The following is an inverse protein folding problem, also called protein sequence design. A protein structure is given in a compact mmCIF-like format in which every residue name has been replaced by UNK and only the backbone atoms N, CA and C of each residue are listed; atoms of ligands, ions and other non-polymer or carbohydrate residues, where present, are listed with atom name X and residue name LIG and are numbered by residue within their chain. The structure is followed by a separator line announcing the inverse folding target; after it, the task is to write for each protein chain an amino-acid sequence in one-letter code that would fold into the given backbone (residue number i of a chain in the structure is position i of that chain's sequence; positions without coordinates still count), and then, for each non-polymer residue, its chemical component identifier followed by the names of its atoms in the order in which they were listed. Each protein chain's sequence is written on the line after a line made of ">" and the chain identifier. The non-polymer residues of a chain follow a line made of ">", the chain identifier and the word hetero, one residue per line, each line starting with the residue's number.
data_IF_327524411065
#
_entry.id   IF_327524411065
#
_cell.length_a   1.000
_cell.length_b   1.000
_cell.length_c   1.000
_cell.angle_alpha   90.00
_cell.angle_beta   90.00
_cell.angle_gamma   90.00
#
_symmetry.space_group_name_H-M   'P 1'
#
loop_
_entity.id
_entity.type
_entity.pdbx_description
1 polymer ?
#
# COMPACT_ATOMS: atom_id res chain seq x y z
N UNK A 1 7.59 -11.21 -4.88
CA UNK A 1 8.23 -10.59 -3.74
C UNK A 1 6.59 -10.06 -2.65
N UNK A 2 6.28 -8.92 -3.38
CA UNK A 2 5.05 -8.38 -1.90
C UNK A 2 3.72 -9.10 -1.78
N UNK A 3 3.25 -10.17 -2.65
CA UNK A 3 2.55 -11.14 -2.07
C UNK A 3 3.09 -11.64 -0.75
N UNK A 4 4.10 -12.50 -0.65
CA UNK A 4 5.15 -13.80 0.10
C UNK A 4 5.20 -12.07 1.30
N UNK A 5 5.85 -11.16 1.12
CA UNK A 5 5.83 -10.48 2.60
C UNK A 5 4.71 -10.06 2.88
N UNK A 6 3.35 -9.88 2.88
CA UNK A 6 2.32 -9.32 3.36
C UNK A 6 1.53 -10.79 3.79
N UNK A 7 1.36 -11.83 3.14
CA UNK A 7 1.17 -13.19 3.95
C UNK A 7 2.18 -13.36 5.27
N UNK A 8 3.72 -13.54 5.16
CA UNK A 8 4.70 -13.74 6.13
C UNK A 8 4.19 -12.04 6.92
N UNK A 9 4.18 -10.91 7.43
CA UNK A 9 4.23 -9.87 8.01
C UNK A 9 2.12 -9.80 8.67
N UNK A 10 1.57 -9.91 7.49
CA UNK A 10 0.10 -9.72 7.87
C UNK A 10 -0.87 -10.31 7.82
N UNK A 11 -0.54 -11.90 8.04
CA UNK A 11 -1.47 -13.00 7.03
C UNK A 11 -2.38 -12.39 6.09
N UNK A 12 -2.31 -11.65 5.31
CA UNK A 12 -3.26 -11.41 4.45
C UNK A 12 -2.83 -12.13 3.06
N UNK A 13 -4.14 -12.92 2.65
CA UNK A 13 -3.86 -13.16 1.25
C UNK A 13 -4.17 -12.06 -0.04
N UNK A 14 -3.47 -11.99 -0.69
CA UNK A 14 -3.96 -10.76 -1.88
C UNK A 14 -3.53 -11.41 -3.08
N UNK A 15 -5.14 -10.91 -3.62
CA UNK A 15 -5.38 -11.75 -5.15
C UNK A 15 -4.92 -10.92 -6.12
N UNK A 16 -4.86 -9.73 -5.84
CA UNK A 16 -4.72 -8.55 -6.87
C UNK A 16 -3.41 -7.56 -5.90
N UNK A 17 -2.91 -7.07 -7.01
CA UNK A 17 -1.25 -6.02 -6.87
C UNK A 17 -1.63 -4.92 -7.46
N UNK A 18 -1.96 -3.95 -7.42
CA UNK A 18 -2.34 -3.13 -8.54
C UNK A 18 -0.63 -1.80 -8.15
N UNK A 19 0.26 -1.78 -9.34
CA UNK A 19 1.19 -1.06 -9.48
C UNK A 19 0.91 0.25 -9.39
N UNK A 20 1.90 0.53 -8.96
CA UNK A 20 2.01 2.45 -8.64
C UNK A 20 2.86 3.39 -9.34
N UNK A 21 4.42 2.39 -8.33
CA UNK A 21 5.54 3.39 -9.55
C UNK A 21 6.87 2.79 -8.74
N UNK A 22 7.81 3.25 -9.64
CA UNK A 22 9.15 2.72 -8.81
C UNK A 22 9.63 3.62 -8.52
N UNK A 23 10.28 3.63 -7.79
CA UNK A 23 11.77 4.93 -6.79
C UNK A 23 12.91 4.12 -7.07
N UNK A 24 14.11 4.47 -7.60
CA UNK A 24 15.61 4.47 -7.39
C UNK A 24 15.98 5.59 -6.60
N UNK A 25 16.84 5.12 -5.37
CA UNK A 25 17.57 6.53 -4.16
C UNK A 25 18.92 5.74 -4.04
N UNK A 26 19.28 6.64 -3.02
CA UNK A 26 20.34 6.29 -1.86
C UNK A 26 19.88 6.53 -0.15
N UNK A 27 20.22 5.78 0.56
CA UNK A 27 19.86 6.02 1.85
C UNK A 27 20.51 5.22 2.82
N UNK A 28 20.77 5.62 3.95
CA UNK A 28 21.80 4.94 4.99
C UNK A 28 20.53 4.32 5.82
N UNK A 29 20.37 2.78 5.30
CA UNK A 29 19.31 2.22 6.53
C UNK A 29 19.37 1.88 8.11
N UNK A 30 18.58 1.84 8.99
CA UNK A 30 18.99 1.44 10.23
C UNK A 30 19.84 0.41 10.19
N UNK A 31 21.05 0.45 11.05
CA UNK A 31 21.63 -0.16 11.88
C UNK A 31 23.42 -0.50 10.90
N UNK A 32 23.13 0.19 9.33
CA UNK A 32 23.96 0.43 8.30
C UNK A 32 24.85 2.11 8.29
N UNK A 33 26.10 1.88 8.37
CA UNK A 33 26.95 3.11 8.43
C UNK A 33 27.56 3.75 6.93
N UNK A 34 26.97 3.04 6.26
CA UNK A 34 27.50 3.41 4.59
C UNK A 34 26.01 3.76 3.82
N UNK A 35 26.12 4.50 2.73
CA UNK A 35 24.95 4.83 1.94
C UNK A 35 24.74 3.50 0.88
N UNK A 36 23.71 3.27 0.72
CA UNK A 36 23.21 2.28 0.25
C UNK A 36 22.23 2.14 -0.98
N UNK A 37 22.61 2.32 -2.76
CA UNK A 37 21.92 2.42 -3.41
C UNK A 37 20.50 1.07 -3.15
N UNK A 38 19.36 1.93 -3.57
CA UNK A 38 18.00 1.20 -3.52
C UNK A 38 17.00 0.89 -4.67
N UNK A 39 15.90 0.13 -4.59
CA UNK A 39 14.98 0.24 -5.87
C UNK A 39 14.15 -0.09 -5.46
N UNK A 40 12.53 0.25 -5.09
CA UNK A 40 11.58 -0.13 -4.55
C UNK A 40 10.67 0.33 -6.03
N UNK A 41 9.29 -0.99 -5.95
CA UNK A 41 8.67 -0.99 -6.79
C UNK A 41 7.62 -1.06 -5.48
N UNK A 42 6.49 0.21 -6.15
CA UNK A 42 5.33 0.03 -4.82
C UNK A 42 3.88 -0.21 -5.69
N UNK A 43 3.32 -1.17 -4.80
CA UNK A 43 2.17 -1.69 -5.19
C UNK A 43 0.97 -1.22 -4.21
N UNK A 44 -0.24 -1.30 -4.25
CA UNK A 44 -1.28 -1.24 -3.42
C UNK A 44 -2.53 -2.62 -3.87
N UNK A 45 -3.24 -3.27 -2.94
CA UNK A 45 -4.17 -4.20 -2.68
C UNK A 45 -5.42 -3.43 -2.41
N UNK A 46 -6.67 -3.94 -2.32
CA UNK A 46 -8.00 -3.78 -2.14
C UNK A 46 -8.30 -5.15 -1.35
N UNK A 47 -8.54 -4.99 -0.05
CA UNK A 47 -8.47 -6.64 0.94
C UNK A 47 -9.94 -6.81 0.31
N UNK A 48 -10.55 -7.75 1.00
CA UNK A 48 -11.44 -8.68 1.10
C UNK A 48 -11.83 -7.86 2.16
N UNK A 49 -13.37 -7.56 2.53
CA UNK A 49 -13.90 -7.44 4.10
C UNK A 49 -13.89 -8.13 5.61
N UNK A 50 -13.13 -9.02 5.09
CA UNK A 50 -13.36 -10.75 5.88
C UNK A 50 -11.69 -10.23 6.36
N UNK A 51 -10.53 -9.92 6.00
CA UNK A 51 -9.32 -9.83 6.25
C UNK A 51 -8.83 -8.67 6.58
N UNK A 52 -8.42 -8.82 8.13
CA UNK A 52 -7.48 -7.91 9.39
C UNK A 52 -6.55 -7.84 9.16
N UNK A 53 -5.50 -6.99 8.94
CA UNK A 53 -4.01 -7.51 9.03
C UNK A 53 -3.56 -7.55 10.29
N UNK A 54 -2.79 -8.80 10.67
CA UNK A 54 -2.36 -8.81 11.96
C UNK A 54 -0.41 -8.85 11.81
N UNK A 55 -0.20 -7.85 12.84
CA UNK A 55 1.17 -7.98 12.86
C UNK A 55 1.87 -9.13 13.32
N UNK A 56 2.85 -9.45 12.10
CA UNK A 56 2.90 -11.19 13.12
C UNK A 56 4.19 -11.27 13.69
N UNK A 57 5.29 -9.97 12.83
CA UNK A 57 6.44 -9.94 13.19
C UNK A 57 6.84 -8.33 13.91
N UNK A 58 6.40 -8.62 15.43
CA UNK A 58 6.72 -6.84 16.16
C UNK A 58 8.00 -6.95 16.05
N UNK A 59 9.17 -7.83 16.07
CA UNK A 59 10.47 -7.20 16.09
C UNK A 59 10.68 -6.79 15.37
N UNK A 60 10.09 -6.29 13.82
CA UNK A 60 10.79 -6.42 12.58
C UNK A 60 10.25 -4.55 12.46
N UNK A 61 9.42 -4.33 13.00
CA UNK A 61 8.57 -3.05 12.76
C UNK A 61 7.70 -2.71 13.51
N UNK A 62 7.69 -1.05 14.02
CA UNK A 62 6.81 -0.36 15.09
C UNK A 62 5.68 -0.54 14.79
N UNK A 63 5.01 -0.49 15.77
CA UNK A 63 3.46 -0.95 16.05
C UNK A 63 2.68 -0.32 14.56
N UNK A 64 1.36 -1.11 14.11
CA UNK A 64 0.94 -0.91 12.87
C UNK A 64 -0.43 0.29 13.54
N UNK A 65 -0.56 0.95 12.45
CA UNK A 65 -1.88 1.22 12.31
C UNK A 65 -2.82 1.36 11.54
N UNK A 66 -3.84 1.96 11.94
CA UNK A 66 -4.72 2.04 10.26
C UNK A 66 -4.68 3.98 10.12
N UNK A 67 -4.73 4.30 8.78
CA UNK A 67 -4.81 5.47 8.61
C UNK A 67 -5.52 5.51 6.62
N UNK A 68 -6.18 6.68 7.09
CA UNK A 68 -6.92 7.15 5.90
C UNK A 68 -5.78 7.40 4.24
N UNK A 69 -6.36 7.88 3.57
CA UNK A 69 -5.44 8.77 2.41
C UNK A 69 -5.28 9.88 2.71
N UNK A 70 -6.46 10.43 3.22
CA UNK A 70 -6.58 11.97 3.82
C UNK A 70 -5.49 12.08 5.02
N UNK A 71 -4.96 11.52 6.13
CA UNK A 71 -4.21 11.37 6.86
C UNK A 71 -3.04 10.69 6.00
N UNK A 72 -2.66 10.34 5.54
CA UNK A 72 -1.18 9.66 5.00
C UNK A 72 -0.59 10.62 4.26
N UNK A 73 -1.51 11.48 3.36
CA UNK A 73 -1.27 12.75 2.55
C UNK A 73 -0.78 13.93 3.06
N UNK A 74 -1.42 14.19 4.56
CA UNK A 74 -1.49 15.44 5.54
C UNK A 74 -0.25 15.33 6.31
N UNK A 75 -0.35 14.11 6.99
CA UNK A 75 0.35 13.72 8.22
C UNK A 75 1.69 13.99 7.87
N UNK A 76 2.36 14.37 8.99
CA UNK A 76 4.07 14.23 9.04
C UNK A 76 4.22 12.83 10.04
N UNK A 77 4.25 11.72 8.93
CA UNK A 77 4.62 10.26 9.15
C UNK A 77 5.90 10.49 9.24
N UNK A 78 6.86 9.36 10.06
CA UNK A 78 8.26 8.90 9.65
C UNK A 78 8.26 8.33 8.31
N UNK A 79 7.99 8.55 7.53
CA UNK A 79 8.08 7.75 6.36
C UNK A 79 9.36 6.97 5.75
N UNK A 80 9.29 6.14 5.12
CA UNK A 80 10.62 5.69 4.29
C UNK A 80 10.98 6.56 2.91
N UNK A 81 12.24 6.63 2.50
CA UNK A 81 12.62 7.86 1.45
C UNK A 81 11.49 7.93 0.35
N UNK A 82 11.34 6.34 0.37
CA UNK A 82 10.10 5.72 -1.11
C UNK A 82 8.78 6.74 -0.69
N UNK A 83 8.15 6.09 0.13
CA UNK A 83 7.15 6.56 0.39
C UNK A 83 6.93 8.19 0.64
N UNK A 84 7.96 8.80 1.20
CA UNK A 84 8.05 9.94 1.59
C UNK A 84 8.09 11.23 0.15
N UNK A 85 9.04 10.56 -1.02
CA UNK A 85 8.96 11.19 -2.06
C UNK A 85 8.00 10.76 -3.09
N UNK A 86 7.55 9.52 -2.84
CA UNK A 86 6.18 9.47 -4.14
C UNK A 86 4.81 9.56 -3.26
N UNK A 87 4.60 9.93 -1.89
CA UNK A 87 3.15 10.28 -0.89
C UNK A 87 2.34 10.87 -1.84
N UNK A 88 2.46 11.72 -2.84
CA UNK A 88 1.62 12.08 -3.64
C UNK A 88 1.29 11.47 -5.00
N UNK A 89 1.68 11.25 -5.47
CA UNK A 89 1.87 9.43 -6.43
C UNK A 89 1.21 8.14 -6.25
N UNK A 90 1.36 8.27 -4.86
CA UNK A 90 0.71 7.00 -4.44
C UNK A 90 -0.87 7.05 -4.15
N UNK A 91 -1.30 8.47 -3.73
CA UNK A 91 -2.47 8.74 -3.21
C UNK A 91 -3.63 9.16 -4.35
N UNK A 92 -2.52 9.95 -5.39
CA UNK A 92 -3.66 9.66 -6.18
C UNK A 92 -3.90 8.81 -7.41
N UNK A 93 -2.82 7.75 -7.66
CA UNK A 93 -3.00 6.79 -8.18
C UNK A 93 -4.01 6.10 -7.48
N UNK A 94 -4.12 5.39 -6.00
CA UNK A 94 -4.94 5.11 -5.31
C UNK A 94 -6.57 5.43 -5.61
N UNK A 95 -6.96 6.84 -5.19
CA UNK A 95 -8.10 7.63 -5.54
C UNK A 95 -8.80 7.46 -7.16
N UNK A 96 -7.55 7.32 -8.03
CA UNK A 96 -7.86 6.83 -9.16
C UNK A 96 -8.83 5.78 -9.60
N UNK A 97 -7.82 4.81 -8.82
CA UNK A 97 -8.42 2.87 -9.02
C UNK A 97 -10.07 2.91 -8.64
N UNK A 98 -9.81 3.26 -7.19
CA UNK A 98 -10.98 3.49 -6.49
C UNK A 98 -12.13 3.64 -7.19
N UNK A 99 -12.12 4.85 -7.47
CA UNK A 99 -13.16 5.98 -8.01
C UNK A 99 -13.35 4.96 -9.50
N UNK A 100 -12.54 4.15 -10.23
CA UNK A 100 -12.77 3.34 -11.55
C UNK A 100 -13.82 1.90 -11.16
N UNK A 101 -13.10 1.62 -9.81
CA UNK A 101 -13.43 0.31 -9.31
C UNK A 101 -14.93 0.55 -8.81
N UNK A 102 -15.36 1.38 -8.37
CA UNK A 102 -16.83 1.95 -7.81
C UNK A 102 -17.64 2.11 -8.77
N UNK A 103 -17.48 3.00 -9.66
CA UNK A 103 -18.02 3.08 -10.93
C UNK A 103 -18.44 1.44 -11.48
N UNK A 104 -17.60 0.59 -11.74
CA UNK A 104 -17.57 -0.64 -12.00
C UNK A 104 -18.58 -1.35 -11.51
N UNK A 105 -18.34 -1.33 -10.45
CA UNK A 105 -19.47 -2.09 -9.19
C UNK A 105 -20.60 -1.60 -9.21
N UNK A 106 -21.21 -0.38 -9.57
CA UNK A 106 -22.78 0.33 -9.81
C UNK A 106 -23.01 0.07 -10.91
N UNK A 107 -22.31 -0.25 -11.88
CA UNK A 107 -22.96 -0.80 -12.89
C UNK A 107 -23.13 -2.22 -13.22
N UNK A 108 -22.84 -2.94 -12.61
CA UNK A 108 -23.06 -4.55 -12.52
C UNK A 108 -24.60 -4.45 -11.70
N UNK A 109 -24.33 -3.52 -10.11
CA UNK A 109 -25.44 -3.80 -9.37
C UNK A 109 -26.66 -3.02 -10.41
N UNK A 110 -26.16 -2.65 -11.07
CA UNK A 110 -27.48 -1.84 -12.20
C UNK A 110 -28.58 -3.01 -12.68
N UNK A 111 -27.16 -3.57 -13.50
CA UNK A 111 -27.51 -4.62 -15.02
C UNK A 111 -28.13 -5.52 -13.71
N UNK A 112 -27.80 -6.56 -12.53
CA UNK A 112 -28.07 -7.56 -12.29
C UNK A 112 -29.85 -7.28 -11.44
N UNK A 113 -30.01 -5.86 -11.24
CA UNK A 113 -31.47 -5.24 -10.30
C UNK A 113 -32.40 -5.15 -11.85
N UNK A 114 -31.67 -5.23 -13.20
CA UNK A 114 -32.88 -5.08 -14.59
C UNK A 114 -33.15 -6.40 -14.86
N UNK A 115 -32.44 -7.87 -14.49
CA UNK A 115 -33.33 -9.16 -15.01
C UNK A 115 -34.15 -9.01 -13.74
#
# INVERSE_FOLDING_TARGET
>A
CAIREVREEARIDINELNYICQHEGSCVFPGEIEESLYKTLVYFSILDSNQIPIQTEPDKSDEWFECTLTEFEKDHYMLTPTLEVKKKEIVETIKHKLTQHNRKRRRVVKEENLE
#
